data_IF_263871491513
#
_entry.id   IF_263871491513
#
_cell.length_a   1.000
_cell.length_b   1.000
_cell.length_c   1.000
_cell.angle_alpha   90.00
_cell.angle_beta   90.00
_cell.angle_gamma   90.00
#
_symmetry.space_group_name_H-M   'P 1'
#
loop_
_entity.id
_entity.type
_entity.pdbx_description
1 polymer ?
#
# COMPACT_ATOMS: atom_id res chain seq x y z
N UNK A 1 -8.87 -14.47 -2.45
CA UNK A 1 -9.70 -13.14 -1.69
C UNK A 1 -8.64 -12.70 -0.68
N UNK A 2 -8.56 -11.10 -0.48
CA UNK A 2 -7.42 -10.82 -0.03
C UNK A 2 -6.43 -11.40 1.35
N UNK A 3 -7.62 -11.99 1.94
CA UNK A 3 -7.22 -12.39 3.17
C UNK A 3 -6.05 -13.37 3.08
N UNK A 4 -6.72 -14.63 2.34
CA UNK A 4 -5.76 -16.07 1.98
C UNK A 4 -4.90 -15.64 1.48
N UNK A 5 -4.33 -14.39 0.49
CA UNK A 5 -3.45 -14.12 -0.10
C UNK A 5 -2.29 -13.26 1.23
N UNK A 6 -2.97 -12.55 1.97
CA UNK A 6 -2.40 -12.22 3.70
C UNK A 6 -1.90 -13.25 4.59
N UNK A 7 -2.66 -14.37 4.53
CA UNK A 7 -2.46 -15.50 5.45
C UNK A 7 -1.23 -16.58 4.51
N UNK A 8 -1.14 -16.57 3.39
CA UNK A 8 -0.57 -17.10 2.98
C UNK A 8 1.15 -16.49 3.09
N UNK A 9 1.04 -15.01 2.78
CA UNK A 9 2.38 -14.42 2.75
C UNK A 9 2.81 -14.48 4.34
N UNK A 10 2.18 -14.50 5.27
CA UNK A 10 2.16 -13.99 6.80
C UNK A 10 2.30 -12.91 7.02
N UNK A 11 1.58 -11.91 6.12
CA UNK A 11 1.42 -10.70 6.58
C UNK A 11 0.74 -10.33 7.85
N UNK A 12 0.22 -8.95 8.53
CA UNK A 12 -0.11 -8.50 9.77
C UNK A 12 -0.87 -7.87 9.03
N UNK A 13 -1.07 -7.07 8.21
CA UNK A 13 -1.88 -6.14 7.16
C UNK A 13 -1.91 -5.98 5.74
N UNK A 14 -2.97 -5.56 5.47
CA UNK A 14 -2.37 -5.20 3.62
C UNK A 14 -3.50 -4.26 3.09
N UNK A 15 -3.12 -3.70 2.32
CA UNK A 15 -3.84 -2.91 1.60
C UNK A 15 -4.92 -3.16 0.42
N UNK A 16 -6.22 -2.88 0.28
CA UNK A 16 -7.32 -3.07 -0.64
C UNK A 16 -7.47 -1.80 -1.40
N UNK A 17 -7.95 -2.12 -2.63
CA UNK A 17 -8.05 -1.13 -3.41
C UNK A 17 -6.53 -0.06 -3.90
N UNK A 18 -6.92 1.26 -3.93
CA UNK A 18 -5.74 2.15 -3.86
C UNK A 18 -4.90 1.92 -2.80
N UNK A 19 -3.78 1.91 -3.36
CA UNK A 19 -2.76 2.00 -1.83
C UNK A 19 -1.69 3.25 -1.92
N UNK A 20 -1.57 4.02 -2.98
CA UNK A 20 -0.68 5.05 -3.12
C UNK A 20 -1.29 6.04 -2.06
N UNK A 21 -2.30 6.51 -1.95
CA UNK A 21 -2.35 7.33 -0.55
C UNK A 21 -2.58 6.46 0.52
N UNK A 22 -2.91 5.48 0.99
CA UNK A 22 -2.94 4.61 1.91
C UNK A 22 -1.90 4.06 2.91
N UNK A 23 -0.66 3.94 2.01
CA UNK A 23 0.33 3.16 2.25
C UNK A 23 0.91 4.23 2.98
N UNK A 24 1.43 5.69 2.46
CA UNK A 24 1.92 7.39 2.39
C UNK A 24 0.98 7.61 4.10
N UNK A 25 -0.46 7.79 4.35
CA UNK A 25 -0.86 7.80 4.85
C UNK A 25 -0.22 6.87 6.66
N UNK A 26 0.21 5.78 6.46
CA UNK A 26 -0.21 4.63 7.23
C UNK A 26 1.72 5.27 7.33
N UNK A 27 2.44 5.14 6.91
CA UNK A 27 4.13 5.41 6.76
C UNK A 27 3.74 7.04 7.94
N UNK A 28 3.27 7.93 7.22
CA UNK A 28 3.03 9.39 7.99
C UNK A 28 2.48 9.14 9.52
N UNK A 29 1.60 8.60 9.59
CA UNK A 29 1.13 8.34 11.12
C UNK A 29 2.07 7.27 11.63
N UNK A 30 2.82 6.16 11.39
CA UNK A 30 3.60 5.84 12.13
C UNK A 30 5.03 6.36 12.34
N UNK A 31 5.63 7.04 11.30
CA UNK A 31 6.19 8.30 11.63
C UNK A 31 6.07 8.94 12.78
N UNK A 32 5.26 9.48 13.11
CA UNK A 32 5.08 10.73 14.54
C UNK A 32 4.21 9.91 15.08
N UNK A 33 4.55 9.00 15.16
CA UNK A 33 3.69 7.99 16.75
C UNK A 33 2.21 7.65 16.67
N UNK A 34 1.68 8.06 15.58
CA UNK A 34 0.15 8.86 15.99
C UNK A 34 -0.69 7.42 15.48
N UNK A 35 -1.51 6.69 15.61
CA UNK A 35 -2.42 5.65 15.11
C UNK A 35 -2.78 5.49 13.82
N UNK A 36 -2.64 4.19 13.27
CA UNK A 36 -2.43 4.08 11.93
C UNK A 36 -3.48 3.05 11.83
N UNK A 37 -3.93 1.58 12.38
CA UNK A 37 -4.70 0.40 12.28
C UNK A 37 -5.78 0.74 12.22
N UNK A 38 -6.47 2.58 11.93
CA UNK A 38 -7.82 2.79 11.35
C UNK A 38 -7.82 3.52 9.98
N UNK A 39 -6.64 3.21 9.35
CA UNK A 39 -6.46 4.24 8.24
C UNK A 39 -7.12 3.38 6.97
N UNK A 40 -8.17 4.10 6.18
CA UNK A 40 -8.86 3.61 5.00
C UNK A 40 -8.03 2.77 4.24
N UNK A 41 -9.03 1.91 3.51
CA UNK A 41 -8.11 0.86 2.38
C UNK A 41 -7.47 -0.40 3.38
N UNK A 42 -7.32 -0.37 4.50
CA UNK A 42 -6.41 -1.42 5.66
C UNK A 42 -7.15 -2.12 6.07
N UNK A 43 -6.57 -3.53 5.22
CA UNK A 43 -7.27 -5.26 5.94
C UNK A 43 -5.73 -5.20 6.90
N UNK A 44 -6.48 -5.59 8.34
CA UNK A 44 -5.52 -6.21 9.57
C UNK A 44 -6.23 -7.35 10.49
N UNK A 45 -5.58 -7.89 10.75
CA UNK A 45 -5.88 -9.11 11.42
C UNK A 45 -5.82 -8.55 13.22
N UNK A 46 -6.95 -8.54 14.04
CA UNK A 46 -7.28 -8.04 14.89
C UNK A 46 -7.88 -9.33 15.77
N UNK A 47 -7.40 -9.40 17.00
CA UNK A 47 -7.72 -11.21 17.38
C UNK A 47 -8.27 -12.25 17.13
N UNK A 48 -7.19 -12.87 16.22
CA UNK A 48 -6.82 -14.01 15.04
C UNK A 48 -8.44 -13.69 13.94
N UNK A 49 -9.05 -12.29 13.59
CA UNK A 49 -10.06 -12.06 12.75
C UNK A 49 -9.33 -10.62 12.01
N UNK A 50 -10.08 -11.18 10.19
CA UNK A 50 -9.44 -10.33 9.34
C UNK A 50 -10.62 -9.23 9.65
N UNK A 51 -10.33 -8.27 9.53
CA UNK A 51 -10.93 -6.42 10.13
C UNK A 51 -10.70 -5.69 8.49
N UNK A 52 -11.97 -4.91 8.09
CA UNK A 52 -11.54 -4.24 6.61
C UNK A 52 -11.80 -2.86 7.20
N UNK A 53 -11.48 -1.76 7.00
CA UNK A 53 -11.42 -0.69 7.53
C UNK A 53 -11.77 -0.03 6.51
N UNK A 54 -12.76 1.06 6.16
CA UNK A 54 -13.80 1.59 5.06
C UNK A 54 -12.99 1.87 3.80
N UNK A 55 -13.32 1.96 2.64
CA UNK A 55 -12.71 2.20 1.52
C UNK A 55 -13.18 2.94 1.31
N UNK A 56 -11.47 3.72 0.75
CA UNK A 56 -11.40 5.33 0.35
C UNK A 56 -11.00 5.30 -0.99
N UNK A 57 -11.54 6.41 -2.02
CA UNK A 57 -10.83 6.28 -3.28
C UNK A 57 -10.46 7.65 -3.87
N UNK A 58 -10.02 8.37 -3.00
CA UNK A 58 -9.20 9.66 -3.66
C UNK A 58 -8.77 10.01 -5.00
N UNK A 59 -9.17 10.96 -5.83
CA UNK A 59 -8.66 11.38 -6.91
C UNK A 59 -7.28 11.08 -6.98
N UNK A 60 -6.77 10.35 -8.16
CA UNK A 60 -5.61 9.81 -8.62
C UNK A 60 -4.90 11.41 -8.90
N UNK A 61 -5.48 12.68 -9.92
CA UNK A 61 -4.90 13.83 -9.84
C UNK A 61 -4.21 14.46 -8.91
N UNK A 62 -4.52 14.12 -7.79
CA UNK A 62 -4.10 14.24 -6.19
C UNK A 62 -2.75 13.80 -6.20
N UNK A 63 -1.79 13.06 -6.77
CA UNK A 63 -0.87 12.02 -6.53
C UNK A 63 0.30 13.16 -7.34
N UNK A 64 1.35 13.39 -6.34
CA UNK A 64 2.61 14.20 -7.03
C UNK A 64 2.98 13.67 -7.81
N UNK A 65 3.56 14.47 -8.75
CA UNK A 65 4.47 13.69 -9.91
C UNK A 65 5.62 12.67 -10.16
N UNK A 66 5.47 11.73 -10.43
CA UNK A 66 5.57 10.13 -10.34
C UNK A 66 7.53 10.53 -10.71
N UNK A 67 8.36 9.91 -9.88
CA UNK A 67 9.63 10.37 -9.84
C UNK A 67 10.28 8.55 -9.86
N UNK A 68 10.89 8.59 -10.86
CA UNK A 68 11.80 7.16 -11.23
C UNK A 68 13.20 7.30 -10.34
N UNK A 69 13.90 8.14 -9.50
CA UNK A 69 14.95 7.79 -8.91
C UNK A 69 15.44 6.78 -7.87
N UNK A 70 14.96 5.80 -8.02
CA UNK A 70 15.09 4.94 -6.83
C UNK A 70 14.98 3.83 -7.59
N UNK A 71 14.61 3.08 -8.98
CA UNK A 71 14.81 2.67 -10.12
C UNK A 71 15.99 2.56 -10.26
N UNK A 72 16.05 1.13 -10.72
CA UNK A 72 17.91 1.34 -11.89
C UNK A 72 16.74 1.40 -13.25
N UNK A 73 16.36 2.19 -13.68
CA UNK A 73 15.78 2.42 -14.75
C UNK A 73 16.45 1.30 -16.61
N UNK A 74 17.54 2.26 -16.21
CA UNK A 74 18.60 1.49 -17.52
C UNK A 74 18.53 0.01 -17.57
N UNK A 75 19.09 -0.28 -16.07
CA UNK A 75 19.09 -2.29 -15.51
C UNK A 75 17.43 -2.56 -16.12
N UNK A 76 16.24 -2.04 -15.43
CA UNK A 76 15.42 -2.34 -15.84
C UNK A 76 15.13 -2.57 -17.87
N UNK A 77 15.19 -1.55 -18.18
CA UNK A 77 15.34 -1.59 -19.84
C UNK A 77 16.38 -2.44 -20.52
N UNK A 78 17.48 -3.14 -19.64
CA UNK A 78 18.37 -4.02 -20.20
C UNK A 78 17.87 -5.06 -19.84
N UNK A 79 17.64 -5.74 -19.60
CA UNK A 79 16.79 -6.64 -18.84
C UNK A 79 15.28 -7.05 -19.62
N UNK A 80 15.54 -5.96 -20.22
CA UNK A 80 13.67 -6.42 -21.23
C UNK A 80 12.38 -5.88 -20.68
N UNK A 81 12.67 -4.89 -19.31
CA UNK A 81 11.36 -4.02 -19.19
C UNK A 81 11.09 -3.32 -19.82
N UNK A 82 9.58 -3.46 -20.40
CA UNK A 82 8.96 -2.30 -20.99
C UNK A 82 8.22 -1.46 -20.66
N UNK A 83 7.80 -1.21 -19.68
CA UNK A 83 7.48 0.24 -18.35
C UNK A 83 8.07 1.08 -18.78
N UNK A 84 8.40 1.89 -19.93
CA UNK A 84 9.31 3.32 -19.57
C UNK A 84 8.07 4.58 -19.97
#
# INVERSE_FOLDING_TARGET
MPEEVLTACGADAGIRGDGEFAFAEIANRARNGRRWDDAPNLILRRDGKWHRNPASTPSLALLPPMTRGWVDNPRYFLEGGQAG
#
